data_IF_373183593714
#
_entry.id   IF_373183593714
#
_cell.length_a   1.000
_cell.length_b   1.000
_cell.length_c   1.000
_cell.angle_alpha   90.00
_cell.angle_beta   90.00
_cell.angle_gamma   90.00
#
_symmetry.space_group_name_H-M   'P 1'
#
loop_
_entity.id
_entity.type
_entity.pdbx_description
1 polymer ?
#
# COMPACT_ATOMS: atom_id res chain seq x y z
N UNK A 1 -19.83 -6.40 -50.59
CA UNK A 1 -19.89 -6.37 -48.90
C UNK A 1 -19.17 -5.13 -48.91
N UNK A 2 -19.59 -3.86 -48.14
CA UNK A 2 -18.75 -2.86 -47.92
C UNK A 2 -18.47 -2.96 -46.59
N UNK A 3 -16.71 -2.83 -46.56
CA UNK A 3 -16.02 -2.92 -45.81
C UNK A 3 -16.26 -1.43 -44.61
N UNK A 4 -16.97 -1.30 -43.79
CA UNK A 4 -16.88 -0.19 -42.86
C UNK A 4 -15.69 -0.63 -42.28
N UNK A 5 -14.69 0.31 -42.82
CA UNK A 5 -13.44 0.79 -42.23
C UNK A 5 -13.98 0.79 -40.48
N UNK A 6 -13.42 -0.10 -39.88
CA UNK A 6 -13.57 -0.11 -38.43
C UNK A 6 -12.92 0.64 -37.88
N UNK A 7 -13.50 1.79 -37.12
CA UNK A 7 -12.86 2.63 -36.27
C UNK A 7 -12.39 1.82 -34.81
N UNK A 8 -11.15 2.13 -34.55
CA UNK A 8 -10.57 1.52 -33.43
C UNK A 8 -11.74 2.08 -31.93
N UNK A 9 -11.40 1.18 -30.97
CA UNK A 9 -13.19 1.37 -30.15
C UNK A 9 -11.83 2.37 -29.24
N UNK A 10 -12.41 3.66 -29.37
CA UNK A 10 -12.03 4.91 -28.65
C UNK A 10 -11.86 4.88 -27.16
N UNK A 11 -12.71 4.13 -26.59
CA UNK A 11 -12.28 3.65 -25.31
C UNK A 11 -11.04 2.92 -24.79
N UNK A 12 -10.38 1.99 -26.15
CA UNK A 12 -9.43 1.10 -25.53
C UNK A 12 -7.99 1.97 -25.28
N UNK A 13 -8.27 2.64 -26.96
CA UNK A 13 -7.32 4.12 -26.96
C UNK A 13 -7.04 5.13 -25.69
N UNK A 14 -7.84 5.47 -25.68
CA UNK A 14 -7.97 5.87 -24.08
C UNK A 14 -7.52 5.38 -22.80
N UNK A 15 -7.69 3.91 -22.64
CA UNK A 15 -7.33 3.01 -21.91
C UNK A 15 -5.86 3.10 -21.90
N UNK A 16 -5.05 2.63 -22.97
CA UNK A 16 -3.33 2.58 -23.15
C UNK A 16 -2.86 3.68 -23.18
N UNK A 17 -3.78 4.72 -23.46
CA UNK A 17 -2.81 6.33 -23.46
C UNK A 17 -2.52 6.62 -21.98
N UNK A 18 -3.50 6.30 -20.90
CA UNK A 18 -3.77 6.56 -19.86
C UNK A 18 -3.04 5.67 -18.82
N UNK A 19 -2.56 4.42 -19.19
CA UNK A 19 -2.04 3.14 -17.98
C UNK A 19 -0.51 2.45 -18.75
N UNK A 20 -0.14 3.05 -20.12
CA UNK A 20 1.50 3.21 -20.43
C UNK A 20 2.12 4.31 -20.23
N UNK A 21 3.04 4.02 -19.86
CA UNK A 21 4.38 5.50 -19.57
C UNK A 21 5.01 5.63 -20.80
N UNK A 22 4.64 7.19 -20.93
CA UNK A 22 4.56 7.95 -22.19
C UNK A 22 6.00 7.49 -23.36
N UNK A 23 6.59 7.28 -23.02
CA UNK A 23 7.95 6.85 -24.08
C UNK A 23 7.40 5.66 -24.75
N UNK A 24 7.08 4.72 -24.00
CA UNK A 24 7.04 2.93 -24.94
C UNK A 24 5.58 3.00 -25.16
N UNK A 25 4.79 4.06 -24.83
CA UNK A 25 2.73 3.95 -25.46
C UNK A 25 3.16 4.69 -26.74
N UNK A 26 3.82 5.71 -27.56
CA UNK A 26 3.74 5.77 -28.58
C UNK A 26 3.95 5.29 -30.03
N UNK A 27 5.20 4.21 -29.47
CA UNK A 27 5.44 3.67 -30.34
C UNK A 27 4.59 1.92 -30.57
N UNK A 28 4.17 1.86 -29.29
CA UNK A 28 3.17 0.18 -28.80
C UNK A 28 2.07 0.71 -29.83
N UNK A 29 1.28 1.90 -29.46
CA UNK A 29 0.10 2.17 -30.12
C UNK A 29 0.09 3.14 -31.55
N UNK A 30 1.14 3.29 -32.20
CA UNK A 30 1.14 3.06 -33.11
C UNK A 30 1.27 1.65 -33.93
N UNK A 31 1.85 1.19 -33.64
CA UNK A 31 2.17 -0.48 -34.46
C UNK A 31 0.63 -1.23 -34.08
N UNK A 32 0.04 -1.04 -32.76
CA UNK A 32 -1.43 -1.25 -32.50
C UNK A 32 -2.28 -1.05 -33.47
N UNK A 33 -2.04 0.07 -33.74
CA UNK A 33 -3.39 1.27 -35.27
C UNK A 33 -3.25 0.36 -35.98
N UNK A 34 -2.14 0.37 -36.18
CA UNK A 34 -1.16 -0.14 -37.97
C UNK A 34 -1.90 -1.87 -38.31
N UNK A 35 -1.39 -2.56 -37.22
CA UNK A 35 -2.22 -3.61 -36.98
C UNK A 35 -3.62 -4.28 -36.98
N UNK A 36 -4.38 -3.11 -36.40
CA UNK A 36 -5.71 -3.01 -36.22
C UNK A 36 -6.50 -2.85 -37.86
N UNK A 37 -5.39 -1.74 -38.35
CA UNK A 37 -6.33 -1.33 -39.63
C UNK A 37 -5.75 -2.52 -40.62
N UNK A 38 -4.97 -3.24 -40.89
CA UNK A 38 -4.97 -4.78 -41.66
C UNK A 38 -5.91 -5.80 -41.26
N UNK A 39 -6.76 -5.81 -40.31
CA UNK A 39 -8.16 -6.70 -40.56
C UNK A 39 -8.42 -7.21 -39.42
N UNK A 40 -7.86 -7.17 -37.71
CA UNK A 40 -7.87 -7.75 -36.96
C UNK A 40 -9.77 -7.13 -36.58
N UNK A 41 -10.16 -7.95 -35.78
CA UNK A 41 -11.35 -7.81 -34.96
C UNK A 41 -11.32 -6.86 -34.11
N UNK A 42 -11.96 -6.44 -33.62
CA UNK A 42 -12.50 -5.54 -31.87
C UNK A 42 -11.85 -6.02 -30.58
N UNK A 43 -12.30 -7.11 -30.92
CA UNK A 43 -12.03 -8.35 -29.67
C UNK A 43 -10.37 -8.36 -29.84
N UNK A 44 -9.88 -8.76 -30.73
CA UNK A 44 -8.15 -8.63 -30.84
C UNK A 44 -7.59 -7.35 -30.02
N UNK A 45 -7.91 -6.06 -30.64
CA UNK A 45 -7.25 -5.42 -30.17
C UNK A 45 -7.57 -4.89 -28.67
N UNK A 46 -8.96 -5.70 -28.01
CA UNK A 46 -9.14 -5.17 -26.35
C UNK A 46 -8.36 -6.18 -26.02
N UNK A 47 -7.97 -7.66 -26.49
CA UNK A 47 -7.21 -8.04 -25.77
C UNK A 47 -5.68 -7.44 -25.92
N UNK A 48 -5.24 -7.21 -26.50
CA UNK A 48 -4.00 -6.59 -26.43
C UNK A 48 -3.79 -5.26 -25.18
N UNK A 49 -4.62 -4.40 -25.74
CA UNK A 49 -4.94 -3.70 -24.22
C UNK A 49 -4.74 -3.40 -23.18
N UNK A 50 -5.83 -4.50 -23.30
CA UNK A 50 -5.92 -5.35 -21.78
C UNK A 50 -4.43 -5.97 -21.44
N UNK A 51 -3.43 -6.58 -22.35
CA UNK A 51 -2.11 -7.48 -21.66
C UNK A 51 -1.54 -6.49 -21.94
N UNK A 52 -1.30 -5.14 -21.95
CA UNK A 52 -0.04 -4.11 -22.29
C UNK A 52 -0.50 -3.44 -20.78
N UNK A 53 -1.56 -3.19 -20.61
CA UNK A 53 -2.71 -2.54 -19.44
C UNK A 53 -1.93 -3.53 -17.94
N UNK A 54 -2.12 -4.67 -18.38
CA UNK A 54 -1.65 -5.84 -17.38
C UNK A 54 -0.09 -5.61 -17.33
N UNK A 55 0.39 -5.64 -17.88
CA UNK A 55 1.67 -6.08 -17.97
C UNK A 55 2.56 -4.49 -17.38
N UNK A 56 1.87 -3.76 -18.42
CA UNK A 56 2.45 -2.43 -17.89
C UNK A 56 2.09 -2.39 -15.91
N UNK A 57 1.09 -2.45 -15.72
CA UNK A 57 0.50 -3.10 -14.09
C UNK A 57 1.32 -3.68 -12.95
N UNK A 58 1.67 -4.95 -13.47
CA UNK A 58 2.61 -6.06 -13.26
C UNK A 58 3.98 -5.59 -12.83
N UNK A 59 4.70 -4.61 -14.05
CA UNK A 59 6.20 -4.44 -14.13
C UNK A 59 6.20 -3.39 -12.93
N UNK A 60 4.72 -2.37 -12.84
CA UNK A 60 4.81 -1.04 -11.65
C UNK A 60 4.53 -2.22 -10.41
N UNK A 61 3.54 -2.85 -10.33
CA UNK A 61 3.44 -3.97 -9.32
C UNK A 61 4.94 -4.64 -8.51
N UNK A 62 5.88 -5.24 -9.17
CA UNK A 62 6.68 -6.00 -9.29
C UNK A 62 8.19 -4.89 -8.38
N UNK A 63 8.33 -3.60 -9.29
CA UNK A 63 9.21 -2.48 -8.97
C UNK A 63 8.31 -2.32 -7.67
N UNK A 64 8.03 -2.13 -7.16
CA UNK A 64 7.48 -1.71 -5.78
C UNK A 64 6.91 -3.14 -4.89
N UNK A 65 7.28 -4.31 -5.00
CA UNK A 65 6.37 -5.03 -4.54
C UNK A 65 7.28 -5.23 -2.92
N UNK A 66 8.07 -4.30 -2.50
CA UNK A 66 8.43 -4.28 -1.30
C UNK A 66 7.32 -3.50 -0.49
N UNK A 67 6.57 -2.44 -1.30
CA UNK A 67 5.60 -1.56 -0.60
C UNK A 67 4.09 -2.68 0.22
N UNK A 68 3.89 -3.82 -0.44
CA UNK A 68 3.46 -4.82 -0.34
C UNK A 68 3.47 -5.57 0.58
N UNK A 69 5.03 -6.27 0.46
CA UNK A 69 5.73 -6.94 1.60
C UNK A 69 5.39 -6.04 2.50
N UNK A 70 6.16 -4.77 2.92
CA UNK A 70 5.60 -4.09 4.01
C UNK A 70 4.14 -3.63 4.74
N UNK A 71 3.34 -3.88 4.15
CA UNK A 71 1.80 -3.21 4.51
C UNK A 71 1.30 -4.69 4.99
N UNK A 72 1.71 -6.18 3.96
CA UNK A 72 1.88 -7.35 4.81
C UNK A 72 2.12 -7.64 6.05
N UNK A 73 3.71 -7.51 6.18
CA UNK A 73 4.29 -7.56 7.54
C UNK A 73 3.41 -6.89 8.57
N UNK A 74 3.48 -5.58 8.54
CA UNK A 74 2.18 -4.65 9.02
C UNK A 74 1.27 -5.22 9.91
N UNK A 75 0.70 -5.49 8.75
CA UNK A 75 -1.19 -6.27 8.97
C UNK A 75 -1.03 -7.40 9.55
N UNK A 76 0.05 -8.64 9.62
CA UNK A 76 0.02 -9.79 10.25
C UNK A 76 0.30 -9.61 11.28
N UNK A 77 1.81 -8.63 11.35
CA UNK A 77 2.42 -8.92 12.68
C UNK A 77 1.45 -8.92 14.04
N UNK A 78 0.54 -7.94 14.08
CA UNK A 78 -0.34 -7.68 15.48
C UNK A 78 -0.82 -8.79 15.80
N UNK A 79 -1.48 -9.50 15.03
CA UNK A 79 -2.48 -11.16 14.95
C UNK A 79 -1.62 -12.01 15.48
N UNK A 80 -0.26 -12.28 14.67
CA UNK A 80 0.83 -13.51 15.12
C UNK A 80 1.14 -12.94 16.88
N UNK A 81 1.39 -11.50 17.43
CA UNK A 81 1.85 -11.26 18.34
C UNK A 81 0.30 -12.04 19.73
N UNK A 82 -0.60 -11.66 19.47
CA UNK A 82 -2.00 -11.66 20.05
C UNK A 82 -1.64 -13.35 19.75
N UNK A 83 -2.22 -14.24 18.75
CA UNK A 83 -1.79 -15.67 18.99
C UNK A 83 -0.96 -16.34 19.75
N UNK A 84 -0.10 -15.61 19.73
CA UNK A 84 1.56 -16.81 19.92
C UNK A 84 1.64 -16.42 22.06
N UNK A 85 0.45 -15.38 22.83
CA UNK A 85 1.09 -15.10 23.61
C UNK A 85 2.58 -14.78 24.13
N UNK A 86 3.09 -14.69 22.96
CA UNK A 86 4.76 -14.58 22.86
C UNK A 86 4.89 -13.12 23.99
N UNK A 87 4.66 -11.45 23.46
CA UNK A 87 4.64 -10.74 24.43
C UNK A 87 4.80 -10.87 25.25
N UNK A 88 3.14 -11.70 26.26
CA UNK A 88 3.08 -11.91 27.91
C UNK A 88 3.78 -12.24 28.97
N UNK A 89 5.08 -13.21 27.92
CA UNK A 89 5.91 -14.15 28.55
C UNK A 89 7.15 -13.21 28.39
N UNK A 90 7.62 -12.68 27.23
CA UNK A 90 9.07 -11.90 27.01
C UNK A 90 8.93 -10.16 26.83
N UNK A 91 7.95 -9.83 27.61
CA UNK A 91 7.96 -8.59 28.17
C UNK A 91 8.35 -8.69 29.39
N UNK A 92 9.56 -8.49 30.23
CA UNK A 92 10.05 -8.70 31.31
C UNK A 92 10.06 -7.64 31.73
N UNK A 93 9.32 -6.17 31.28
CA UNK A 93 9.41 -4.79 31.11
C UNK A 93 7.77 -4.33 32.05
N UNK A 94 7.23 -4.99 31.80
CA UNK A 94 5.71 -4.74 31.91
C UNK A 94 5.28 -3.87 33.52
N UNK A 95 5.71 -4.26 34.21
CA UNK A 95 6.14 -4.43 35.88
C UNK A 95 6.15 -2.90 36.06
N UNK A 96 6.89 -2.17 35.42
CA UNK A 96 7.66 -0.65 35.60
C UNK A 96 6.80 0.15 35.02
N UNK A 97 6.39 -0.19 33.55
CA UNK A 97 5.41 1.01 32.80
C UNK A 97 3.87 0.95 33.65
N UNK A 98 3.40 -0.12 34.64
CA UNK A 98 2.52 0.22 35.43
C UNK A 98 2.71 1.26 36.02
N UNK A 99 3.63 1.53 36.37
CA UNK A 99 3.84 2.58 37.72
C UNK A 99 3.65 3.87 37.15
N UNK A 100 3.90 4.28 35.61
CA UNK A 100 3.49 5.46 35.02
C UNK A 100 2.03 5.81 35.49
N UNK A 101 1.84 7.43 35.73
CA UNK A 101 1.04 7.79 36.07
C UNK A 101 -0.34 7.79 34.75
N UNK A 102 -1.38 6.99 35.02
CA UNK A 102 -2.89 7.44 34.14
C UNK A 102 -3.12 8.81 33.69
N UNK A 103 -2.73 8.66 32.40
CA UNK A 103 -3.10 8.04 31.23
C UNK A 103 -2.02 7.42 30.37
N UNK A 104 -0.59 8.04 30.86
CA UNK A 104 0.62 7.02 30.29
C UNK A 104 0.90 5.84 30.24
N UNK A 105 0.17 5.16 31.15
CA UNK A 105 0.57 3.53 31.29
C UNK A 105 0.07 3.20 30.27
N UNK A 106 -1.70 3.47 29.97
CA UNK A 106 -2.85 3.05 28.96
C UNK A 106 -1.88 2.99 27.73
N UNK A 107 -1.79 4.04 27.43
CA UNK A 107 -0.89 4.61 26.51
C UNK A 107 -0.14 4.42 25.82
N UNK A 108 0.81 3.88 26.79
CA UNK A 108 2.53 3.09 26.30
C UNK A 108 2.15 1.73 25.98
N UNK A 109 0.89 0.94 26.93
CA UNK A 109 0.55 -0.34 27.00
C UNK A 109 -0.41 -0.80 25.99
N UNK A 110 -1.13 0.12 25.11
CA UNK A 110 -1.84 -0.15 24.23
C UNK A 110 -0.98 0.48 22.83
N UNK A 111 -0.16 1.36 23.13
CA UNK A 111 0.67 1.71 21.45
C UNK A 111 1.73 0.96 21.32
N UNK A 112 2.47 0.22 22.35
CA UNK A 112 3.58 -0.25 22.37
C UNK A 112 3.93 -1.64 20.99
N UNK A 113 2.77 -2.05 21.44
CA UNK A 113 2.25 -3.30 20.41
C UNK A 113 2.34 -3.01 19.42
N UNK A 114 1.21 -2.22 18.50
CA UNK A 114 1.44 -1.19 17.25
C UNK A 114 2.97 -1.18 17.24
N UNK A 115 3.62 -0.13 17.89
CA UNK A 115 4.92 0.38 17.61
C UNK A 115 5.56 -0.80 17.13
N UNK A 116 5.79 -1.48 17.91
CA UNK A 116 6.92 -2.61 17.58
C UNK A 116 6.72 -2.93 16.15
N UNK A 117 5.19 -3.76 15.99
CA UNK A 117 4.76 -4.30 14.69
C UNK A 117 5.21 -3.43 13.28
N UNK A 118 4.73 -2.16 13.63
CA UNK A 118 5.41 -1.02 12.76
C UNK A 118 7.23 -1.38 12.82
N UNK A 119 7.73 -1.34 13.45
CA UNK A 119 9.18 -1.09 14.00
C UNK A 119 9.68 -2.45 12.73
N UNK A 120 9.38 -3.43 12.96
CA UNK A 120 8.93 -4.69 12.47
C UNK A 120 9.08 -4.97 11.02
N UNK A 121 7.67 -4.58 10.48
CA UNK A 121 7.47 -3.58 9.37
C UNK A 121 8.71 -3.11 8.57
N UNK A 122 8.70 -1.82 9.21
CA UNK A 122 9.89 -0.93 8.85
C UNK A 122 11.30 -2.01 8.82
N UNK A 123 11.63 -2.75 9.18
CA UNK A 123 13.15 -3.37 8.94
C UNK A 123 12.93 -4.38 7.45
N UNK A 124 11.43 -4.58 7.20
CA UNK A 124 11.10 -4.99 5.37
C UNK A 124 11.38 -3.97 4.75
N UNK A 125 10.87 -2.87 4.89
CA UNK A 125 10.56 -1.73 3.83
C UNK A 125 12.03 -1.42 4.13
N UNK A 126 13.26 -0.76 4.90
CA UNK A 126 14.43 -0.61 4.74
C UNK A 126 15.26 -1.92 3.99
N UNK A 127 14.98 -3.26 4.13
CA UNK A 127 15.42 -4.12 3.24
C UNK A 127 15.15 -3.95 1.88
N UNK A 128 13.83 -3.72 1.43
CA UNK A 128 13.70 -3.36 0.09
C UNK A 128 14.29 -1.99 -0.78
N UNK A 129 14.52 -0.79 -0.25
CA UNK A 129 14.78 0.08 -0.03
C UNK A 129 16.49 0.01 -0.80
N UNK A 130 16.98 -0.62 0.20
CA UNK A 130 18.45 -0.98 0.25
C UNK A 130 18.68 -1.85 -0.95
N UNK A 131 17.74 -2.65 -1.61
CA UNK A 131 18.25 -3.33 -2.54
C UNK A 131 17.55 -2.63 -4.00
N UNK A 132 16.71 -1.83 -3.97
CA UNK A 132 16.66 -0.87 -4.61
C UNK A 132 17.43 0.32 -4.78
N UNK A 133 18.83 -0.03 -4.10
CA UNK A 133 19.38 1.46 -3.86
C UNK A 133 19.31 2.67 -3.70
N UNK A 134 17.60 2.90 -3.28
CA UNK A 134 17.26 4.24 -3.03
C UNK A 134 17.43 4.34 -1.46
N UNK A 135 18.25 3.90 -0.57
CA UNK A 135 17.84 4.23 0.83
C UNK A 135 17.86 5.09 1.75
N UNK A 136 17.09 6.12 2.14
CA UNK A 136 17.48 7.33 3.16
C UNK A 136 16.81 6.98 4.04
N UNK A 137 17.35 7.31 5.39
CA UNK A 137 16.77 7.07 6.17
C UNK A 137 15.64 8.45 6.80
N UNK A 138 15.62 9.68 6.48
CA UNK A 138 14.51 10.38 6.00
C UNK A 138 13.15 9.43 5.88
N UNK A 139 13.11 8.20 5.05
CA UNK A 139 11.70 7.97 3.83
C UNK A 139 11.41 7.36 5.26
N UNK A 140 12.05 5.96 5.73
CA UNK A 140 12.05 5.32 6.92
C UNK A 140 11.19 6.20 8.09
N UNK A 141 11.75 6.94 8.91
CA UNK A 141 11.82 8.00 9.86
C UNK A 141 10.36 8.67 9.27
N UNK A 142 10.37 9.29 8.51
CA UNK A 142 8.52 9.85 7.81
C UNK A 142 7.63 8.94 7.42
N UNK A 143 7.82 7.67 7.09
CA UNK A 143 6.76 6.54 7.08
C UNK A 143 6.32 5.78 8.51
N UNK A 144 7.24 5.82 9.31
CA UNK A 144 7.57 5.12 10.67
C UNK A 144 6.29 6.54 11.48
N UNK A 145 6.50 8.13 11.63
CA UNK A 145 5.88 8.74 11.97
C UNK A 145 4.66 8.84 11.57
N UNK A 146 4.36 8.24 9.86
CA UNK A 146 2.87 8.51 9.30
C UNK A 146 1.85 7.32 9.89
N UNK A 147 2.98 6.49 9.97
CA UNK A 147 2.19 4.71 10.33
C UNK A 147 1.69 4.71 12.03
N UNK A 148 2.33 5.54 12.73
CA UNK A 148 2.41 5.54 14.04
C UNK A 148 0.71 6.39 14.28
N UNK A 149 0.69 8.37 13.64
CA UNK A 149 -0.26 8.64 13.40
C UNK A 149 -1.05 8.09 13.22
N UNK A 150 -1.38 7.31 11.59
CA UNK A 150 -2.65 6.74 11.14
C UNK A 150 -2.90 5.62 12.62
N UNK A 151 -1.92 4.44 12.41
CA UNK A 151 -2.19 3.57 13.39
C UNK A 151 -3.29 4.12 14.74
N UNK A 152 -2.59 5.29 15.52
CA UNK A 152 -3.54 5.74 16.50
C UNK A 152 -4.80 6.41 16.45
N UNK A 153 -4.98 6.72 15.05
CA UNK A 153 -5.76 7.58 14.42
C UNK A 153 -7.10 6.76 14.48
N UNK A 154 -6.94 5.13 14.28
CA UNK A 154 -8.08 4.23 13.97
C UNK A 154 -8.33 3.59 15.00
N UNK A 155 -7.17 3.58 15.81
CA UNK A 155 -7.41 3.53 17.60
C UNK A 155 -8.51 4.24 18.39
N UNK A 156 -7.93 5.56 18.37
CA UNK A 156 -9.20 6.75 18.66
C UNK A 156 -10.46 6.08 18.42
N UNK A 157 -10.50 5.99 17.00
CA UNK A 157 -11.73 6.37 16.24
C UNK A 157 -12.50 5.11 17.25
N UNK A 158 -12.18 3.70 17.02
CA UNK A 158 -12.59 2.81 17.39
C UNK A 158 -13.21 3.05 18.85
N UNK A 159 -12.16 3.96 20.01
CA UNK A 159 -13.23 4.35 21.06
C UNK A 159 -13.98 5.11 21.50
N UNK A 160 -13.91 6.08 20.49
CA UNK A 160 -14.85 7.05 19.71
C UNK A 160 -16.55 6.63 19.17
N UNK A 161 -16.16 5.11 18.85
CA UNK A 161 -17.44 4.70 18.59
C UNK A 161 -17.99 3.17 19.38
N UNK A 162 -17.94 3.42 20.78
CA UNK A 162 -18.26 2.05 21.73
C UNK A 162 -19.62 1.26 20.76
N UNK A 163 -20.28 1.45 19.91
CA UNK A 163 -20.87 0.74 19.12
C UNK A 163 -20.60 0.26 18.48
N UNK A 164 -19.56 -0.11 17.94
CA UNK A 164 -18.76 -1.20 17.11
C UNK A 164 -18.25 -2.03 17.51
N UNK A 165 -17.99 -2.28 19.14
CA UNK A 165 -17.62 -2.72 19.84
C UNK A 165 -19.21 -3.71 20.77
N UNK A 166 -19.13 -5.05 20.76
CA UNK A 166 -20.02 -6.12 21.04
C UNK A 166 -19.11 -6.85 22.13
N UNK A 167 -20.11 -6.80 23.29
CA UNK A 167 -19.53 -7.78 24.38
C UNK A 167 -19.59 -9.16 24.17
N UNK A 168 -18.16 -9.57 24.67
CA UNK A 168 -18.24 -11.23 24.45
C UNK A 168 -18.96 -11.90 25.34
N UNK A 169 -20.19 -12.71 24.92
CA UNK A 169 -20.93 -13.33 26.21
C UNK A 169 -19.62 -14.40 26.82
N UNK A 170 -20.18 -14.45 27.95
CA UNK A 170 -18.98 -15.11 29.21
C UNK A 170 -17.71 -13.81 30.30
N UNK A 171 -17.25 -13.30 29.37
CA UNK A 171 -16.61 -12.48 30.07
C UNK A 171 -16.97 -10.76 29.64
N UNK A 172 -17.06 -10.06 30.87
CA UNK A 172 -17.73 -8.45 30.84
C UNK A 172 -16.35 -7.52 30.57
N UNK A 173 -15.01 -8.19 30.40
CA UNK A 173 -14.13 -7.08 30.28
C UNK A 173 -13.28 -7.20 28.83
N UNK A 174 -13.99 -8.39 28.14
CA UNK A 174 -13.24 -8.31 26.50
C UNK A 174 -14.73 -7.86 25.50
N UNK A 175 -14.49 -6.75 25.18
CA UNK A 175 -14.94 -6.62 23.72
C UNK A 175 -14.98 -6.66 22.67
N UNK A 176 -15.72 -6.92 21.72
CA UNK A 176 -14.90 -7.54 20.18
C UNK A 176 -15.57 -6.56 18.77
N UNK A 177 -14.39 -6.39 18.27
CA UNK A 177 -15.02 -5.38 16.98
C UNK A 177 -16.47 -6.40 16.41
N UNK A 178 -17.79 -5.34 16.20
CA UNK A 178 -19.13 -6.08 15.24
C UNK A 178 -18.42 -6.49 13.96
N UNK A 179 -17.34 -5.17 13.31
CA UNK A 179 -16.55 -5.70 12.21
C UNK A 179 -15.76 -6.65 11.83
N UNK A 180 -16.16 -7.57 10.64
CA UNK A 180 -15.50 -8.66 10.66
C UNK A 180 -13.99 -8.53 10.74
N UNK A 181 -13.20 -9.50 10.97
CA UNK A 181 -11.62 -9.63 11.27
C UNK A 181 -10.96 -9.32 9.93
N UNK A 182 -11.89 -9.79 9.12
CA UNK A 182 -10.76 -9.23 7.03
C UNK A 182 -10.98 -7.92 7.06
N UNK A 183 -12.07 -7.49 7.38
CA UNK A 183 -11.72 -5.37 7.64
C UNK A 183 -10.70 -4.74 7.97
N UNK A 184 -10.32 -4.78 9.56
CA UNK A 184 -9.73 -5.15 9.92
C UNK A 184 -7.85 -5.15 9.69
N UNK A 185 -8.18 -6.37 9.01
CA UNK A 185 -6.55 -6.94 8.14
C UNK A 185 -6.71 -5.83 7.07
N UNK A 186 -7.10 -5.68 5.94
CA UNK A 186 -7.77 -4.88 5.10
C UNK A 186 -7.20 -3.26 5.53
N UNK A 187 -7.95 -2.55 6.74
CA UNK A 187 -7.86 -1.05 7.18
C UNK A 187 -6.23 -1.26 7.68
N UNK A 188 -5.66 -2.40 7.95
CA UNK A 188 -4.25 -1.97 8.58
C UNK A 188 -3.43 -2.36 7.14
N UNK A 189 -3.74 -2.77 6.58
CA UNK A 189 -2.72 -3.48 5.27
C UNK A 189 -2.97 -1.42 4.58
N UNK A 190 -4.04 -1.42 4.03
CA UNK A 190 -4.00 -0.08 3.93
C UNK A 190 -3.49 1.42 4.06
N UNK A 191 -3.33 1.09 5.85
CA UNK A 191 -2.79 2.06 6.46
C UNK A 191 -1.48 2.19 6.41
N UNK A 192 -0.77 0.54 6.50
CA UNK A 192 0.74 1.30 6.19
C UNK A 192 1.00 0.66 4.84
N UNK A 193 0.46 0.72 3.26
CA UNK A 193 0.53 0.68 2.43
C UNK A 193 0.22 2.68 1.86
N UNK A 194 -0.79 3.31 2.61
CA UNK A 194 -0.86 4.67 2.53
C UNK A 194 0.54 5.25 3.04
N UNK A 195 0.50 4.61 4.12
CA UNK A 195 2.25 5.06 4.60
C UNK A 195 3.09 5.87 4.06
N UNK A 196 3.65 4.15 3.52
CA UNK A 196 5.09 3.97 2.81
C UNK A 196 4.61 4.47 1.44
N UNK A 197 3.48 4.57 0.71
CA UNK A 197 2.92 5.93 -0.12
C UNK A 197 3.56 7.28 -0.13
N UNK A 198 3.11 7.55 1.26
CA UNK A 198 3.15 9.37 1.46
C UNK A 198 4.67 9.51 2.18
N UNK A 199 4.94 8.00 2.75
CA UNK A 199 6.34 8.28 3.71
C UNK A 199 7.74 8.41 2.43
N UNK A 200 7.97 7.74 1.32
CA UNK A 200 8.58 7.42 0.09
C UNK A 200 7.94 8.20 -1.23
N UNK A 201 8.47 9.46 -1.04
CA UNK A 201 8.16 10.38 -2.22
C UNK A 201 8.74 9.48 -3.73
N UNK A 202 7.73 8.79 -4.59
CA UNK A 202 7.91 8.17 -5.82
C UNK A 202 9.11 9.05 -6.17
N UNK A 203 10.19 8.20 -6.35
CA UNK A 203 11.32 8.75 -7.23
C UNK A 203 11.14 9.60 -8.65
N UNK A 204 10.82 10.53 -8.89
CA UNK A 204 9.98 10.71 -10.03
C UNK A 204 11.16 10.72 -10.96
N UNK A 205 10.99 9.56 -12.31
CA UNK A 205 12.21 10.01 -12.61
C UNK A 205 12.97 11.01 -13.49
N UNK A 206 14.53 11.16 -13.14
CA UNK A 206 15.49 11.97 -13.72
C UNK A 206 14.88 12.85 -14.40
N UNK A 207 15.00 11.92 -15.69
CA UNK A 207 14.47 12.21 -17.05
C UNK A 207 13.24 12.95 -17.11
N UNK A 208 12.63 13.09 -16.45
CA UNK A 208 11.52 14.77 -16.29
C UNK A 208 12.48 15.65 -16.00
N UNK A 209 13.34 15.39 -15.42
CA UNK A 209 14.15 16.95 -14.25
C UNK A 209 14.96 17.36 -15.34
N UNK A 210 15.60 16.81 -16.18
CA UNK A 210 16.75 16.94 -17.85
C UNK A 210 15.43 17.53 -18.60
N UNK A 211 14.59 17.41 -19.24
CA UNK A 211 14.33 17.91 -19.97
C UNK A 211 13.34 19.16 -19.23
N UNK A 212 13.20 19.28 -18.30
CA UNK A 212 12.14 20.85 -17.97
C UNK A 212 13.91 21.75 -18.07
N UNK A 213 14.77 21.45 -17.64
CA UNK A 213 15.84 22.14 -17.23
C UNK A 213 16.44 22.76 -18.94
N UNK A 214 16.36 21.52 -19.90
CA UNK A 214 16.36 21.80 -21.12
C UNK A 214 15.62 22.66 -22.32
N UNK A 215 14.62 23.43 -22.02
CA UNK A 215 13.50 23.77 -22.36
C UNK A 215 14.12 25.65 -21.56
N UNK A 216 14.89 26.52 -22.24
CA UNK A 216 15.04 27.82 -22.33
C UNK A 216 13.77 28.08 -22.52
N UNK A 217 13.34 29.19 -21.80
CA UNK A 217 11.84 30.32 -22.09
C UNK A 217 12.33 31.27 -22.97
#
# INVERSE_FOLDING_TARGET
>A
MTDKRSNPPSFALWLLRHTASDDWNEALTGDLIETFRDRQSRWWFWGQVLFASTLGALETIRRRWYFFCYAITGAVTPYIFEYSNVLVRVWPFSSHWSDLPWPLSQFVLEMGLPAIAASMSLLVLSVGLLIEGSFRWAYLLRTFIITLILISAVHFSIDLFPWLLRPIPGDQHRKSLIVPGIFVVLLLGSTYLLAAWLGCPSIEHPHKRERQIAEPQ
#
